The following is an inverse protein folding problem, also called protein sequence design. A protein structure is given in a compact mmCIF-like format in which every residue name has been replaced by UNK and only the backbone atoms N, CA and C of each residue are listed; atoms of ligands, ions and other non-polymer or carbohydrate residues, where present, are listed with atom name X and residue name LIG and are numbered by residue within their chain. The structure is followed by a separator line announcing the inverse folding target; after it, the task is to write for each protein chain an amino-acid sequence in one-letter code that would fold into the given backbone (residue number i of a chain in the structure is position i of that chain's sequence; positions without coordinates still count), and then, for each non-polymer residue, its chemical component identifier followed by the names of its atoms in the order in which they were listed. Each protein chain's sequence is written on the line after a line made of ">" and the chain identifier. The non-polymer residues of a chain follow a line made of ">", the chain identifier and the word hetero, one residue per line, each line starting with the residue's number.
data_IF_567980794213
#
_entry.id   IF_567980794213
#
_cell.length_a   1.000
_cell.length_b   1.000
_cell.length_c   1.000
_cell.angle_alpha   90.00
_cell.angle_beta   90.00
_cell.angle_gamma   90.00
#
_symmetry.space_group_name_H-M   'P 1'
#
loop_
_entity.id
_entity.type
_entity.pdbx_description
1 polymer ?
#
# COMPACT_ATOMS: atom_id res chain seq x y z
N UNK A 1 -26.24 50.13 38.23
CA UNK A 1 -25.77 49.08 38.13
C UNK A 1 -25.84 48.00 37.41
N UNK A 2 -24.87 48.34 36.54
CA UNK A 2 -24.80 47.54 35.27
C UNK A 2 -24.30 46.45 35.27
N UNK A 3 -25.48 45.09 35.32
CA UNK A 3 -24.42 43.71 35.64
C UNK A 3 -24.18 42.96 34.14
N UNK A 4 -22.53 43.01 34.23
CA UNK A 4 -21.39 42.42 32.91
C UNK A 4 -21.72 41.61 33.53
N UNK A 5 -22.39 40.96 32.31
CA UNK A 5 -21.85 38.52 32.29
C UNK A 5 -20.99 38.46 31.05
N UNK A 6 -19.70 37.52 32.13
CA UNK A 6 -18.59 36.79 31.10
C UNK A 6 -18.85 36.05 30.47
N UNK A 7 -19.07 35.99 29.49
CA UNK A 7 -19.01 34.67 28.25
C UNK A 7 -17.71 33.94 28.42
N UNK A 8 -17.92 33.10 29.50
CA UNK A 8 -16.41 32.38 28.92
C UNK A 8 -16.22 31.31 27.80
N UNK A 9 -15.01 31.58 26.97
CA UNK A 9 -15.01 31.36 25.89
C UNK A 9 -14.45 29.90 26.04
N UNK A 10 -15.18 29.30 25.39
CA UNK A 10 -14.66 27.63 24.99
C UNK A 10 -13.07 27.81 24.12
N UNK A 11 -12.23 27.81 24.76
CA UNK A 11 -10.93 27.20 24.15
C UNK A 11 -11.25 26.36 23.38
N UNK A 12 -11.59 25.84 21.90
CA UNK A 12 -11.59 24.52 21.35
C UNK A 12 -9.91 24.45 20.69
N UNK A 13 -9.11 23.80 22.04
CA UNK A 13 -8.10 23.56 21.50
C UNK A 13 -8.22 22.63 19.89
N UNK A 14 -8.03 22.95 18.94
CA UNK A 14 -7.49 22.49 17.34
C UNK A 14 -6.33 21.55 17.75
N UNK A 15 -6.67 19.98 18.17
CA UNK A 15 -5.57 19.12 18.22
C UNK A 15 -4.45 19.54 16.61
N UNK A 16 -3.69 20.20 17.06
CA UNK A 16 -2.81 20.39 15.70
C UNK A 16 -2.21 19.89 14.63
N UNK A 17 -2.48 18.71 14.18
CA UNK A 17 -2.25 17.84 13.51
C UNK A 17 -3.05 18.54 12.34
N UNK A 18 -2.04 17.93 11.25
CA UNK A 18 -2.35 18.19 9.73
C UNK A 18 -3.49 17.20 9.20
N UNK A 19 -4.09 17.85 8.32
CA UNK A 19 -5.00 17.00 8.03
C UNK A 19 -5.38 17.17 6.69
N UNK A 20 -5.82 16.24 5.88
CA UNK A 20 -5.87 15.78 4.24
C UNK A 20 -7.45 16.92 3.99
N UNK A 21 -7.65 17.20 2.84
CA UNK A 21 -8.82 17.99 2.52
C UNK A 21 -10.42 17.32 3.04
N UNK A 22 -10.31 15.56 3.38
CA UNK A 22 -11.08 15.09 3.96
C UNK A 22 -11.20 14.90 5.24
N UNK A 23 -10.32 15.65 5.92
CA UNK A 23 -10.18 15.18 7.25
C UNK A 23 -9.31 14.22 7.92
N UNK A 24 -8.95 13.21 6.89
CA UNK A 24 -7.88 13.03 7.69
C UNK A 24 -6.91 12.70 8.04
N UNK A 25 -6.05 12.56 9.59
CA UNK A 25 -5.22 12.62 10.04
C UNK A 25 -3.82 12.98 9.55
N UNK A 26 -2.83 13.15 9.22
CA UNK A 26 -1.73 13.43 8.54
C UNK A 26 -0.76 13.39 9.50
N UNK A 27 0.46 12.33 9.91
CA UNK A 27 1.53 12.03 10.71
C UNK A 27 2.84 11.75 9.97
N UNK A 28 3.79 12.65 10.02
CA UNK A 28 5.03 11.83 9.56
C UNK A 28 6.33 11.35 10.96
N UNK A 29 6.49 10.69 11.36
CA UNK A 29 7.29 9.57 11.75
C UNK A 29 8.60 9.03 10.84
N UNK A 30 9.62 9.81 11.14
CA UNK A 30 10.91 8.93 10.60
C UNK A 30 11.36 9.28 8.97
N UNK A 31 10.77 10.56 8.71
CA UNK A 31 10.50 10.56 7.71
C UNK A 31 9.08 10.36 6.43
N UNK A 32 8.80 9.31 7.48
CA UNK A 32 7.65 8.56 6.41
C UNK A 32 6.58 8.64 6.74
N UNK A 33 5.66 9.27 5.93
CA UNK A 33 4.14 9.74 6.09
C UNK A 33 2.75 8.84 6.76
N UNK A 34 1.81 8.69 7.20
CA UNK A 34 1.21 8.26 7.97
C UNK A 34 -0.23 8.91 7.42
N UNK A 35 -1.28 8.22 7.00
CA UNK A 35 -2.98 8.99 7.17
C UNK A 35 -3.48 8.13 7.99
N UNK A 36 -4.11 8.82 8.93
CA UNK A 36 -5.12 8.06 9.94
C UNK A 36 -4.49 6.59 10.41
N UNK A 37 -2.90 6.85 10.78
CA UNK A 37 -1.91 5.54 11.27
C UNK A 37 -1.99 4.74 10.24
N UNK A 38 -1.68 4.65 9.13
CA UNK A 38 -1.88 3.71 8.01
C UNK A 38 -0.50 4.91 6.85
N UNK A 39 0.44 3.74 6.88
CA UNK A 39 1.86 4.24 6.50
C UNK A 39 1.59 4.61 4.46
N UNK A 40 1.88 5.28 4.29
CA UNK A 40 1.13 5.92 2.79
C UNK A 40 3.30 5.85 2.03
N UNK A 41 3.28 5.19 0.96
CA UNK A 41 3.68 5.51 -0.23
C UNK A 41 2.91 4.92 -1.76
N UNK A 42 3.44 6.63 -2.14
CA UNK A 42 2.51 7.24 -3.78
C UNK A 42 3.20 8.22 -4.42
N UNK A 43 2.99 8.44 -5.55
CA UNK A 43 3.12 9.45 -5.95
C UNK A 43 3.42 10.67 -5.59
N UNK A 44 2.72 11.39 -4.23
CA UNK A 44 2.91 12.24 -3.32
C UNK A 44 3.67 12.23 -2.08
N UNK A 45 3.27 11.00 -1.44
CA UNK A 45 4.07 10.99 0.02
C UNK A 45 5.08 9.58 -0.68
N UNK A 46 6.86 10.06 -0.71
CA UNK A 46 7.68 8.87 -1.07
C UNK A 46 8.57 8.87 0.24
N UNK A 47 8.86 7.75 0.74
CA UNK A 47 9.70 7.06 1.71
C UNK A 47 11.10 7.47 1.75
N UNK A 48 11.66 7.82 2.96
CA UNK A 48 13.28 8.20 2.91
C UNK A 48 14.00 6.81 2.02
N UNK A 49 15.10 6.95 1.81
CA UNK A 49 15.82 6.54 0.90
C UNK A 49 16.63 4.81 2.12
N UNK A 50 16.43 5.42 3.34
CA UNK A 50 16.57 4.28 4.44
C UNK A 50 15.91 3.72 5.24
N UNK A 51 14.83 4.11 4.79
CA UNK A 51 12.97 3.22 4.90
C UNK A 51 13.31 1.80 4.84
N UNK A 52 12.97 0.95 5.81
CA UNK A 52 13.26 -0.83 5.89
C UNK A 52 11.49 -0.68 6.61
N UNK A 53 11.18 -1.66 6.53
CA UNK A 53 9.53 -2.46 7.01
C UNK A 53 10.32 -2.68 8.53
N UNK A 54 9.16 -2.02 9.30
CA UNK A 54 8.86 -1.82 10.54
C UNK A 54 9.29 -3.44 11.48
N UNK A 55 8.24 -3.94 10.47
CA UNK A 55 7.58 -5.52 11.39
C UNK A 55 7.87 -6.38 10.49
N UNK A 56 9.20 -6.66 10.11
CA UNK A 56 9.08 -7.56 8.83
C UNK A 56 9.42 -9.19 9.56
N UNK A 57 8.54 -9.81 9.30
CA UNK A 57 8.46 -12.03 9.59
C UNK A 57 10.08 -12.45 8.96
N UNK A 58 10.90 -11.97 8.12
CA UNK A 58 12.13 -12.12 7.65
C UNK A 58 13.09 -10.56 8.35
N UNK A 59 14.15 -10.83 8.79
CA UNK A 59 14.76 -9.44 8.70
C UNK A 59 15.19 -9.27 7.09
N UNK A 60 15.50 -7.83 6.88
CA UNK A 60 15.75 -7.07 5.53
C UNK A 60 17.11 -7.39 5.51
N UNK A 61 17.49 -8.13 4.75
CA UNK A 61 18.88 -8.46 4.27
C UNK A 61 19.49 -8.26 2.89
N UNK A 62 18.51 -8.49 1.85
CA UNK A 62 18.68 -8.48 0.85
C UNK A 62 17.69 -7.00 -0.47
N UNK A 63 17.88 -7.00 -1.17
CA UNK A 63 17.28 -5.70 -2.21
C UNK A 63 15.62 -5.96 -2.66
N UNK A 64 15.78 -7.59 -2.62
CA UNK A 64 14.14 -8.20 -2.66
C UNK A 64 14.08 -9.11 -1.80
N UNK A 65 12.84 -9.68 -1.51
CA UNK A 65 12.81 -10.66 -0.36
C UNK A 65 11.16 -10.36 -0.79
N UNK A 66 10.54 -11.77 -0.43
CA UNK A 66 9.22 -12.33 -0.68
C UNK A 66 8.71 -12.65 1.04
N UNK A 67 9.84 -12.87 1.52
CA UNK A 67 9.36 -13.05 3.27
C UNK A 67 9.77 -11.81 4.30
N UNK A 68 10.63 -10.85 4.02
CA UNK A 68 10.40 -9.71 4.49
C UNK A 68 9.50 -8.88 4.18
N UNK A 69 8.19 -9.34 4.62
CA UNK A 69 7.40 -8.66 4.19
C UNK A 69 6.60 -8.07 5.96
N UNK A 70 5.92 -7.15 6.42
CA UNK A 70 5.20 -7.58 7.62
C UNK A 70 4.89 -8.64 8.02
N UNK A 71 4.93 -9.32 9.39
CA UNK A 71 4.64 -10.70 10.11
C UNK A 71 2.66 -10.46 9.99
N UNK A 72 1.71 -9.37 10.14
CA UNK A 72 0.95 -9.38 10.30
C UNK A 72 0.27 -9.70 8.47
N UNK A 73 0.58 -9.21 7.63
CA UNK A 73 0.41 -9.22 6.61
C UNK A 73 0.82 -11.14 6.07
N UNK A 74 1.76 -11.42 6.11
CA UNK A 74 2.36 -13.06 6.09
C UNK A 74 1.61 -14.05 6.68
N UNK A 75 1.12 -13.42 7.95
CA UNK A 75 0.09 -14.52 8.40
C UNK A 75 -1.16 -14.18 7.75
N UNK A 76 -1.84 -13.01 7.58
CA UNK A 76 -2.96 -12.91 6.58
C UNK A 76 -3.10 -14.02 5.18
N UNK A 77 -1.70 -13.73 4.71
CA UNK A 77 -1.26 -14.36 3.13
C UNK A 77 -1.79 -15.80 3.49
N UNK A 78 -1.18 -16.41 4.26
CA UNK A 78 -1.20 -17.44 4.69
C UNK A 78 -2.84 -18.40 4.44
N UNK A 79 -3.15 -17.67 4.99
CA UNK A 79 -4.68 -18.06 5.62
C UNK A 79 -5.52 -17.93 4.57
N UNK A 80 -5.13 -16.74 4.15
CA UNK A 80 -6.12 -16.60 2.55
C UNK A 80 -4.93 -17.53 1.50
N UNK A 81 -4.12 -18.38 1.21
CA UNK A 81 -3.48 -19.31 0.27
C UNK A 81 -4.25 -20.21 0.98
N UNK A 82 -4.34 -20.41 2.40
CA UNK A 82 -4.96 -22.31 2.45
C UNK A 82 -6.42 -22.42 1.72
N UNK A 83 -6.84 -21.22 2.63
CA UNK A 83 -8.50 -21.01 1.73
C UNK A 83 -8.22 -21.30 -0.10
N UNK A 84 -7.60 -20.30 -0.46
CA UNK A 84 -7.40 -20.71 -2.20
C UNK A 84 -7.39 -22.22 -2.61
N UNK A 85 -6.35 -22.69 -2.13
CA UNK A 85 -5.48 -24.67 -2.13
C UNK A 85 -6.65 -25.03 -1.71
N UNK A 86 -7.59 -24.66 -0.62
CA UNK A 86 -8.71 -25.70 -0.66
C UNK A 86 -9.94 -25.45 -1.47
N UNK A 87 -9.64 -25.04 -2.17
CA UNK A 87 -10.57 -24.62 -3.39
C UNK A 87 -9.88 -24.89 -4.85
N UNK A 88 -8.98 -25.58 -5.07
CA UNK A 88 -7.69 -25.79 -6.12
C UNK A 88 -7.33 -24.54 -6.87
N UNK A 89 -6.94 -23.80 -6.12
CA UNK A 89 -6.48 -22.41 -6.53
C UNK A 89 -5.11 -22.42 -6.10
N UNK A 90 -3.99 -21.94 -7.02
CA UNK A 90 -2.50 -21.82 -6.58
C UNK A 90 -2.47 -20.44 -6.61
N UNK A 91 -2.40 -20.00 -5.13
CA UNK A 91 -1.90 -18.71 -5.08
C UNK A 91 -0.97 -18.26 -4.74
N UNK A 92 0.39 -17.34 -4.98
CA UNK A 92 1.69 -17.12 -4.11
C UNK A 92 2.38 -16.15 -4.46
N UNK A 93 2.95 -14.99 -3.54
CA UNK A 93 3.62 -14.28 -3.58
C UNK A 93 4.98 -14.19 -4.82
N UNK A 94 4.67 -13.51 -6.17
CA UNK A 94 5.53 -13.17 -7.03
C UNK A 94 6.80 -12.38 -7.14
N UNK A 95 6.17 -11.21 -6.09
CA UNK A 95 7.44 -9.83 -5.85
C UNK A 95 6.51 -9.67 -4.74
N UNK A 96 7.40 -9.39 -3.36
CA UNK A 96 7.23 -8.58 -2.37
C UNK A 96 7.96 -7.61 -2.26
N UNK A 97 8.86 -7.55 -1.26
CA UNK A 97 9.50 -6.48 -0.43
C UNK A 97 10.46 -5.82 -1.66
N UNK A 98 10.66 -4.67 -1.76
CA UNK A 98 11.82 -4.40 -2.83
C UNK A 98 12.58 -2.96 -2.36
N UNK A 99 13.68 -2.63 -2.00
CA UNK A 99 14.50 -1.55 -1.11
C UNK A 99 14.36 -0.69 -2.04
N UNK A 100 14.82 0.71 -1.51
CA UNK A 100 15.03 1.78 -2.47
C UNK A 100 15.87 1.49 -3.77
N UNK A 101 17.36 1.32 -3.36
CA UNK A 101 18.20 1.18 -4.71
C UNK A 101 17.90 0.00 -5.72
N UNK A 102 16.76 -1.02 -5.24
CA UNK A 102 16.52 -2.27 -5.98
C UNK A 102 15.82 -1.14 -6.98
N UNK A 103 14.53 -0.45 -7.08
CA UNK A 103 13.52 0.61 -7.29
C UNK A 103 14.36 1.52 -8.23
N UNK A 104 15.13 1.80 -7.49
CA UNK A 104 16.13 2.85 -8.34
C UNK A 104 16.69 2.06 -9.98
N UNK A 105 17.10 1.30 -9.33
CA UNK A 105 17.68 0.42 -10.77
C UNK A 105 17.07 -0.70 -11.66
N UNK A 106 15.57 -0.29 -11.15
CA UNK A 106 13.90 -0.72 -11.71
C UNK A 106 13.89 0.54 -12.67
N UNK A 107 13.85 0.87 -11.87
CA UNK A 107 12.88 2.59 -12.95
C UNK A 107 13.39 2.92 -13.72
N UNK A 108 14.92 3.31 -13.72
CA UNK A 108 15.81 3.94 -14.67
C UNK A 108 16.04 2.71 -15.60
N UNK A 109 16.17 1.59 -15.63
CA UNK A 109 15.85 0.85 -16.62
C UNK A 109 14.44 0.71 -17.71
N UNK A 110 13.14 1.19 -16.74
CA UNK A 110 12.15 1.59 -17.45
C UNK A 110 12.37 2.43 -17.92
N UNK A 111 12.74 3.65 -17.67
CA UNK A 111 13.33 5.22 -18.49
C UNK A 111 13.98 4.98 -19.71
N UNK A 112 15.03 3.86 -19.40
CA UNK A 112 15.93 4.14 -21.01
C UNK A 112 15.26 3.19 -21.97
N UNK A 113 14.16 2.00 -21.23
CA UNK A 113 13.72 1.50 -22.64
C UNK A 113 12.18 2.05 -22.99
N UNK A 114 11.60 3.04 -22.05
CA UNK A 114 10.19 3.18 -23.03
C UNK A 114 10.21 5.07 -22.66
N UNK A 115 11.36 5.73 -22.31
CA UNK A 115 11.16 7.03 -21.20
C UNK A 115 10.49 7.02 -20.20
N UNK A 116 10.54 8.72 -19.42
CA UNK A 116 10.09 8.78 -18.33
C UNK A 116 8.48 8.62 -18.23
N UNK A 117 7.87 9.22 -19.27
CA UNK A 117 6.57 10.10 -19.85
C UNK A 117 5.73 8.07 -19.41
N UNK A 118 6.31 7.24 -20.29
CA UNK A 118 5.70 6.10 -20.35
C UNK A 118 5.78 5.14 -18.96
N UNK A 119 7.22 5.04 -18.20
CA UNK A 119 8.03 4.63 -16.86
C UNK A 119 6.91 5.39 -16.22
N UNK A 120 6.83 6.30 -15.68
CA UNK A 120 5.64 6.93 -14.39
C UNK A 120 4.23 6.77 -15.12
N UNK A 121 3.83 5.62 -15.58
CA UNK A 121 2.20 5.05 -15.69
C UNK A 121 2.22 3.73 -15.19
N UNK A 122 3.26 2.84 -15.18
CA UNK A 122 3.29 1.75 -14.89
C UNK A 122 4.08 1.01 -13.69
N UNK A 123 5.43 2.34 -13.48
CA UNK A 123 6.29 2.05 -12.70
C UNK A 123 6.24 3.07 -10.98
N UNK A 124 6.87 2.86 -10.08
CA UNK A 124 6.83 3.71 -8.95
C UNK A 124 8.39 4.25 -8.78
N UNK A 125 8.50 5.85 -8.90
CA UNK A 125 10.02 6.31 -9.03
C UNK A 125 10.94 5.90 -7.36
N UNK A 126 11.76 5.73 -7.16
CA UNK A 126 12.57 5.59 -6.14
C UNK A 126 11.79 5.96 -4.89
N UNK A 127 11.73 5.71 -3.43
CA UNK A 127 10.70 6.25 -2.40
C UNK A 127 9.42 6.14 -2.96
N UNK A 128 8.48 6.15 -3.82
CA UNK A 128 7.35 6.32 -3.86
C UNK A 128 6.54 4.72 -4.15
N UNK A 129 7.35 3.64 -3.94
CA UNK A 129 6.94 2.30 -4.51
C UNK A 129 6.61 1.93 -3.10
N UNK A 130 5.21 0.93 -2.83
CA UNK A 130 4.66 0.78 -1.27
C UNK A 130 5.51 -0.75 -1.71
N UNK A 131 6.14 -1.55 -2.28
CA UNK A 131 6.37 -2.34 -1.96
C UNK A 131 8.27 -2.33 -0.79
N UNK A 132 8.22 -0.98 -0.72
CA UNK A 132 9.10 -0.57 0.32
C UNK A 132 8.89 -0.79 1.82
N UNK A 133 7.44 -0.78 1.59
CA UNK A 133 6.69 -0.63 3.18
C UNK A 133 6.90 -2.24 3.93
N UNK A 134 7.05 -3.22 2.86
CA UNK A 134 6.79 -4.41 3.08
C UNK A 134 5.10 -4.60 3.39
N UNK A 135 4.67 -4.09 3.02
CA UNK A 135 3.11 -3.97 3.56
C UNK A 135 2.18 -4.13 2.26
N UNK A 136 2.63 -4.61 1.16
CA UNK A 136 1.86 -5.34 -0.09
C UNK A 136 3.12 -6.33 -0.90
N UNK A 137 2.42 -6.94 -1.72
CA UNK A 137 3.14 -7.93 -2.83
C UNK A 137 2.02 -7.87 -4.03
N UNK A 138 3.03 -8.40 -5.01
CA UNK A 138 2.27 -9.28 -6.25
C UNK A 138 2.24 -10.30 -6.14
N UNK A 139 0.65 -10.70 -6.98
CA UNK A 139 0.71 -12.12 -7.13
C UNK A 139 0.54 -13.17 -8.20
N UNK A 140 1.25 -13.99 -8.39
CA UNK A 140 1.06 -15.24 -9.24
C UNK A 140 1.84 -14.49 -10.96
N UNK A 141 1.22 -13.48 -11.65
CA UNK A 141 1.67 -12.66 -12.59
C UNK A 141 1.19 -11.35 -12.39
N UNK A 142 2.04 -10.61 -13.07
CA UNK A 142 2.03 -8.58 -13.05
C UNK A 142 1.09 -8.80 -14.63
N UNK A 143 0.91 -9.71 -15.31
CA UNK A 143 -0.04 -9.31 -16.72
C UNK A 143 -1.44 -9.15 -16.44
N UNK A 144 -2.17 -8.29 -17.12
CA UNK A 144 -3.46 -7.81 -17.43
C UNK A 144 -4.79 -8.83 -17.31
N UNK A 145 -4.33 -10.20 -18.13
CA UNK A 145 -4.53 -11.54 -17.91
C UNK A 145 -4.99 -12.07 -17.29
N UNK A 146 -4.24 -11.92 -15.50
CA UNK A 146 -4.65 -12.44 -14.54
C UNK A 146 -6.08 -11.99 -13.38
N UNK A 147 -6.37 -10.71 -14.17
CA UNK A 147 -8.06 -10.56 -13.54
C UNK A 147 -8.59 -11.81 -13.96
N UNK A 148 -8.62 -12.28 -15.50
CA UNK A 148 -9.39 -13.32 -15.76
C UNK A 148 -9.21 -14.71 -15.77
N UNK A 149 -8.28 -15.04 -14.53
CA UNK A 149 -7.38 -16.48 -14.23
C UNK A 149 -8.84 -16.61 -13.17
N UNK A 150 -8.97 -17.86 -12.32
CA UNK A 150 -9.74 -18.46 -11.62
C UNK A 150 -9.26 -17.96 -10.39
N UNK A 151 -8.06 -18.19 -10.39
CA UNK A 151 -7.37 -17.02 -9.12
C UNK A 151 -7.60 -15.49 -8.74
N UNK A 152 -7.41 -14.81 -9.92
CA UNK A 152 -7.61 -13.55 -10.08
C UNK A 152 -9.11 -13.19 -9.73
N UNK A 153 -9.97 -14.05 -10.25
CA UNK A 153 -11.43 -13.72 -9.72
C UNK A 153 -11.69 -13.92 -8.45
N UNK A 154 -10.69 -14.98 -7.54
CA UNK A 154 -11.43 -15.72 -6.47
C UNK A 154 -10.58 -14.57 -5.35
N UNK A 155 -9.44 -13.79 -5.87
CA UNK A 155 -8.98 -12.84 -5.72
C UNK A 155 -9.59 -11.60 -4.80
N UNK A 156 -9.94 -11.22 -6.30
CA UNK A 156 -11.41 -9.72 -6.96
C UNK A 156 -12.11 -9.70 -5.60
N UNK A 157 -12.65 -11.11 -5.09
CA UNK A 157 -14.26 -11.64 -4.53
C UNK A 157 -14.04 -11.62 -2.59
N UNK A 158 -12.62 -11.75 -2.62
CA UNK A 158 -12.37 -12.53 -1.33
C UNK A 158 -11.36 -11.70 -0.82
N UNK A 159 -10.28 -11.23 -1.21
CA UNK A 159 -9.09 -10.56 -0.16
C UNK A 159 -9.43 -9.75 0.47
N UNK A 160 -10.12 -8.81 0.54
CA UNK A 160 -10.71 -8.03 1.59
C UNK A 160 -11.25 -8.33 2.87
N UNK A 161 -11.55 -10.41 2.86
CA UNK A 161 -11.48 -11.21 4.14
C UNK A 161 -10.45 -11.21 4.93
N UNK A 162 -9.28 -10.94 4.17
CA UNK A 162 -8.11 -11.35 5.35
C UNK A 162 -7.53 -10.28 5.20
N UNK A 163 -8.06 -9.11 5.02
CA UNK A 163 -6.94 -7.74 5.27
C UNK A 163 -6.30 -7.10 4.27
N UNK A 164 -6.89 -7.53 3.03
CA UNK A 164 -5.79 -6.99 1.96
C UNK A 164 -7.37 -6.17 0.92
N UNK A 165 -6.38 -5.08 0.10
CA UNK A 165 -7.58 -4.42 -0.83
C UNK A 165 -6.16 -4.45 -2.16
N UNK A 166 -7.10 -4.77 -3.41
CA UNK A 166 -6.71 -4.43 -4.51
C UNK A 166 -6.43 -2.64 -4.90
N UNK A 167 -5.03 -2.47 -4.19
CA UNK A 167 -4.48 -1.07 -4.56
C UNK A 167 -4.43 -0.07 -5.60
N UNK A 168 -4.95 -0.51 -6.62
CA UNK A 168 -5.34 0.27 -7.96
C UNK A 168 -6.02 -0.38 -8.51
N UNK A 169 -7.55 0.03 -8.23
CA UNK A 169 -8.32 -0.81 -8.67
C UNK A 169 -9.35 0.08 -10.13
N UNK A 170 -9.89 -0.78 -10.81
CA UNK A 170 -10.02 -0.37 -11.83
C UNK A 170 -11.42 0.53 -12.49
N UNK A 171 -10.39 1.94 -13.54
CA UNK A 171 -11.67 2.85 -13.40
C UNK A 171 -10.85 3.96 -12.04
N UNK A 172 -9.74 3.32 -11.50
CA UNK A 172 -9.35 4.63 -10.18
C UNK A 172 -7.99 5.34 -10.42
N UNK A 173 -7.40 5.08 -11.95
CA UNK A 173 -6.71 5.53 -12.28
C UNK A 173 -6.28 7.10 -12.19
N UNK A 174 -7.01 7.56 -12.44
CA UNK A 174 -7.33 9.71 -12.09
C UNK A 174 -7.25 9.71 -10.14
N UNK A 175 -7.51 8.82 -9.59
CA UNK A 175 -7.06 9.01 -8.21
C UNK A 175 -5.92 8.21 -7.51
N UNK A 176 -5.41 7.31 -7.96
CA UNK A 176 -4.57 6.50 -8.05
C UNK A 176 -2.81 6.67 -8.37
N UNK A 177 -3.31 6.96 -9.56
CA UNK A 177 -1.81 7.55 -10.68
C UNK A 177 -1.53 6.64 -11.43
N UNK A 178 -2.04 5.52 -11.38
CA UNK A 178 -1.85 4.06 -11.79
C UNK A 178 -2.47 3.53 -12.51
N UNK A 179 -2.64 2.33 -13.21
CA UNK A 179 -3.51 1.79 -14.09
C UNK A 179 -3.83 0.71 -13.18
N UNK A 180 -5.56 -0.15 -13.06
CA UNK A 180 -5.62 -1.14 -13.04
C UNK A 180 -4.30 -2.11 -13.08
N UNK A 181 -4.23 -2.97 -11.77
CA UNK A 181 -3.36 -3.97 -11.17
C UNK A 181 -3.91 -4.97 -10.27
N UNK A 182 -4.82 -5.85 -11.11
CA UNK A 182 -5.26 -7.11 -10.46
C UNK A 182 -4.31 -7.50 -9.11
N UNK A 183 -3.38 -7.90 -9.30
CA UNK A 183 -2.04 -8.85 -8.66
C UNK A 183 -1.66 -8.11 -7.79
N UNK A 184 -1.50 -6.52 -7.64
CA UNK A 184 -0.96 -5.94 -6.45
C UNK A 184 -2.13 -6.07 -4.96
N UNK A 185 -1.95 -6.48 -4.24
CA UNK A 185 -2.30 -6.22 -3.21
C UNK A 185 -1.96 -5.47 -1.84
N UNK A 186 -2.42 -4.79 -1.02
CA UNK A 186 -2.17 -3.73 0.25
C UNK A 186 -3.16 -4.22 1.51
N UNK A 187 -1.70 -4.83 2.11
CA UNK A 187 -2.68 -5.03 3.57
C UNK A 187 -2.41 -3.73 4.52
N UNK A 188 -4.29 -3.81 4.17
CA UNK A 188 -4.80 -2.41 5.40
C UNK A 188 -5.09 -3.08 7.14
N UNK A 189 -5.15 -4.73 7.05
CA UNK A 189 -6.21 -4.83 8.37
C UNK A 189 -7.70 -5.41 7.23
N UNK A 190 -8.61 -6.41 8.57
CA UNK A 190 -9.63 -6.46 8.13
C UNK A 190 -11.08 -5.75 8.09
N UNK A 191 -10.80 -5.06 8.92
CA UNK A 191 -11.90 -3.65 9.34
C UNK A 191 -11.68 -2.53 7.74
N UNK A 192 -10.37 -2.05 7.85
CA UNK A 192 -10.23 -1.12 6.47
C UNK A 192 -10.58 -1.66 5.02
N UNK A 193 -9.99 -3.26 4.97
CA UNK A 193 -10.25 -3.43 3.72
C UNK A 193 -11.61 -3.99 3.08
N UNK A 194 -12.38 -4.53 4.59
CA UNK A 194 -14.42 -4.57 4.36
C UNK A 194 -14.51 -3.18 3.77
N UNK A 195 -14.04 -2.30 4.67
CA UNK A 195 -14.97 -0.79 4.07
C UNK A 195 -14.44 -0.36 2.56
N UNK A 196 -13.20 -0.68 1.90
CA UNK A 196 -12.59 -0.28 0.53
C UNK A 196 -12.83 -1.58 -0.35
N UNK A 197 -13.87 -2.27 -0.20
CA UNK A 197 -14.97 -3.70 -0.96
C UNK A 197 -16.09 -3.09 -1.31
#
# INVERSE_FOLDING_TARGET
>A
TENKSTEAATDNASDGKEKTSKGFTIETRNGATYIDGYLIANKTYALPSTFIPENPEVPVTEARSNTSLDKDLMTAFRKMQADATAKGLNIYIASGYRSYDYQVSLYNRYVANDGKTAADTYSSRPGNSEHQTGLCFDLNSIEDSFQYTNEGKWINDNCYKYGFCIRFPKGKDAYTGYQYESWHLRYVGEELAEKLY
#
